data_IF_148280471991
#
_entry.id   IF_148280471991
#
_cell.length_a   1.000
_cell.length_b   1.000
_cell.length_c   1.000
_cell.angle_alpha   90.00
_cell.angle_beta   90.00
_cell.angle_gamma   90.00
#
_symmetry.space_group_name_H-M   'P 1'
#
loop_
_entity.id
_entity.type
_entity.pdbx_description
1 polymer ?
#
# COMPACT_ATOMS: atom_id res chain seq x y z
N UNK A 1 -21.87 75.28 43.37
CA UNK A 1 -21.84 74.93 44.92
C UNK A 1 -21.84 73.43 45.29
N UNK A 2 -20.89 73.02 45.83
CA UNK A 2 -20.16 71.65 46.55
C UNK A 2 -19.98 70.80 45.42
N UNK A 3 -18.60 70.30 45.34
CA UNK A 3 -17.61 69.16 45.90
C UNK A 3 -18.27 67.77 45.92
N UNK A 4 -17.75 66.97 45.46
CA UNK A 4 -16.17 65.92 46.15
C UNK A 4 -15.40 65.32 45.14
N UNK A 5 -13.93 65.34 45.56
CA UNK A 5 -13.08 64.41 44.71
C UNK A 5 -13.01 62.79 45.45
N UNK A 6 -11.92 61.73 45.25
CA UNK A 6 -10.88 60.98 43.90
C UNK A 6 -10.99 60.18 43.73
N UNK A 7 -10.35 59.34 42.79
CA UNK A 7 -9.81 58.82 43.17
C UNK A 7 -8.23 58.02 41.97
N UNK A 8 -7.40 57.76 42.53
CA UNK A 8 -6.27 57.40 41.39
C UNK A 8 -6.04 55.98 40.74
N UNK A 9 -5.46 55.62 39.84
CA UNK A 9 -5.15 53.89 39.65
C UNK A 9 -3.44 54.15 38.93
N UNK A 10 -2.77 53.79 39.08
CA UNK A 10 -1.14 53.59 38.79
C UNK A 10 -1.05 52.46 37.08
N UNK A 11 -0.04 53.51 36.70
CA UNK A 11 0.77 52.75 36.09
C UNK A 11 0.35 50.87 35.48
N UNK A 12 -0.20 51.08 34.35
CA UNK A 12 0.00 49.27 33.29
C UNK A 12 0.65 49.51 32.40
N UNK A 13 1.84 49.00 32.51
CA UNK A 13 2.59 48.73 30.73
C UNK A 13 2.07 47.92 29.99
N UNK A 14 1.95 48.32 28.86
CA UNK A 14 1.57 47.54 27.24
C UNK A 14 2.46 46.16 27.08
N UNK A 15 2.09 45.54 27.22
CA UNK A 15 2.94 44.82 26.52
C UNK A 15 2.61 44.51 24.35
N UNK A 16 3.77 44.93 23.76
CA UNK A 16 3.99 44.69 22.56
C UNK A 16 3.50 43.61 22.12
N UNK A 17 2.29 43.84 20.89
CA UNK A 17 1.55 42.85 20.11
C UNK A 17 2.78 41.60 19.43
N UNK A 18 3.36 40.73 19.74
CA UNK A 18 4.02 39.77 19.49
C UNK A 18 3.67 39.36 17.87
N UNK A 19 3.63 40.04 16.82
CA UNK A 19 3.37 39.20 15.68
C UNK A 19 4.12 38.14 15.53
N UNK A 20 3.49 36.87 16.02
CA UNK A 20 4.23 35.60 15.84
C UNK A 20 3.77 35.29 14.06
N UNK A 21 5.27 35.29 13.67
CA UNK A 21 5.39 34.61 12.39
C UNK A 21 6.12 33.68 12.33
N UNK A 22 6.69 32.50 11.27
CA UNK A 22 6.46 31.12 11.90
C UNK A 22 5.69 30.58 12.57
N UNK A 23 5.46 29.13 11.64
CA UNK A 23 5.55 28.68 10.90
C UNK A 23 4.08 27.51 10.62
N UNK A 24 4.06 27.89 9.45
CA UNK A 24 2.97 26.75 8.57
C UNK A 24 3.89 25.78 8.55
N UNK A 25 4.21 24.72 9.31
CA UNK A 25 4.79 23.76 9.03
C UNK A 25 3.83 22.62 8.29
N UNK A 26 4.13 22.43 7.42
CA UNK A 26 3.60 21.69 6.64
C UNK A 26 3.15 20.57 7.22
N UNK A 27 2.05 20.12 7.74
CA UNK A 27 1.23 19.40 8.23
C UNK A 27 1.27 17.82 7.26
N UNK A 28 1.76 17.26 6.93
CA UNK A 28 2.42 15.78 6.32
C UNK A 28 1.05 15.72 7.50
N UNK A 29 0.15 14.74 7.12
CA UNK A 29 -0.73 14.36 7.71
C UNK A 29 -0.30 12.83 8.39
N UNK A 30 -0.03 12.64 9.76
CA UNK A 30 0.26 11.95 10.67
C UNK A 30 -0.50 11.07 10.87
N UNK A 31 0.18 10.06 9.77
CA UNK A 31 -0.83 8.95 10.06
C UNK A 31 -1.20 8.20 11.75
N UNK A 32 -2.69 7.87 11.69
CA UNK A 32 -3.16 7.46 12.81
C UNK A 32 -2.59 5.96 13.05
N UNK A 33 -2.69 5.18 14.06
CA UNK A 33 -2.62 4.17 14.66
C UNK A 33 -3.39 3.37 13.48
N UNK A 34 -4.57 3.41 12.97
CA UNK A 34 -6.18 2.79 12.90
C UNK A 34 -5.51 2.66 11.19
N UNK A 35 -4.78 3.72 10.93
CA UNK A 35 -4.54 3.72 9.56
C UNK A 35 -3.10 3.43 8.86
N UNK A 36 -2.41 2.94 9.99
CA UNK A 36 -0.57 2.09 9.80
C UNK A 36 -1.47 0.60 10.24
N UNK A 37 -2.28 0.24 10.85
CA UNK A 37 -3.29 -0.92 11.38
C UNK A 37 -3.68 -1.50 10.33
N UNK A 38 -3.99 -0.92 9.21
CA UNK A 38 -5.31 -0.97 7.56
C UNK A 38 -3.48 -1.25 7.09
N UNK A 39 -3.20 -0.51 6.63
CA UNK A 39 -1.78 -0.22 5.59
C UNK A 39 -1.34 -2.14 5.80
N UNK A 40 -1.01 -2.23 7.53
CA UNK A 40 -0.01 -3.62 7.38
C UNK A 40 -0.81 -5.03 7.06
N UNK A 41 -2.67 -4.94 7.79
CA UNK A 41 -3.41 -6.01 6.77
C UNK A 41 -3.23 -5.87 5.13
N UNK A 42 -3.09 -4.60 4.49
CA UNK A 42 -2.84 -4.62 3.16
C UNK A 42 -1.57 -5.31 2.46
N UNK A 43 -0.78 -4.95 3.05
CA UNK A 43 0.91 -5.56 3.06
C UNK A 43 0.16 -6.94 3.35
N UNK A 44 0.29 -7.73 4.07
CA UNK A 44 0.03 -8.94 4.71
C UNK A 44 -1.30 -10.01 4.06
N UNK A 45 -2.02 -9.07 3.40
CA UNK A 45 -2.98 -9.30 2.04
C UNK A 45 -2.20 -9.74 0.71
N UNK A 46 -2.16 -8.83 0.43
CA UNK A 46 -1.35 -8.79 -1.03
C UNK A 46 0.06 -9.21 -1.19
N UNK A 47 0.62 -9.72 -0.17
CA UNK A 47 1.90 -10.90 -0.10
C UNK A 47 1.66 -12.41 0.01
N UNK A 48 0.84 -12.61 0.94
CA UNK A 48 -0.41 -13.36 0.26
C UNK A 48 -0.14 -14.19 -0.70
N UNK A 49 -1.37 -13.34 -1.11
CA UNK A 49 -1.65 -13.42 -2.80
C UNK A 49 -0.32 -13.62 -4.07
N UNK A 50 0.51 -12.88 -3.63
CA UNK A 50 1.55 -12.51 -4.73
C UNK A 50 2.25 -14.17 -4.22
N UNK A 51 2.38 -14.40 -3.12
CA UNK A 51 2.96 -16.18 -2.82
C UNK A 51 1.46 -17.16 -3.35
N UNK A 52 0.65 -16.80 -3.00
CA UNK A 52 -0.70 -17.94 -4.19
C UNK A 52 -0.21 -17.74 -5.31
N UNK A 53 0.24 -17.07 -6.36
CA UNK A 53 0.12 -17.00 -7.59
C UNK A 53 1.76 -17.55 -7.88
N UNK A 54 2.79 -17.36 -7.19
CA UNK A 54 3.86 -18.45 -7.15
C UNK A 54 3.45 -19.63 -6.74
N UNK A 55 2.44 -20.27 -6.40
CA UNK A 55 2.36 -21.37 -6.03
C UNK A 55 1.69 -21.84 -7.22
N UNK A 56 0.52 -21.62 -7.62
CA UNK A 56 -0.45 -21.28 -8.81
C UNK A 56 1.14 -22.20 -9.78
N UNK A 57 1.17 -20.95 -10.34
CA UNK A 57 2.77 -20.60 -11.56
C UNK A 57 3.91 -22.10 -11.05
N UNK A 58 3.54 -22.85 -10.14
CA UNK A 58 4.56 -23.91 -10.50
C UNK A 58 3.71 -25.02 -10.37
N UNK A 59 2.62 -25.11 -10.16
CA UNK A 59 2.01 -26.41 -10.50
C UNK A 59 1.33 -26.52 -11.75
N UNK A 60 1.26 -24.97 -12.54
CA UNK A 60 0.72 -25.06 -13.85
C UNK A 60 2.23 -25.21 -14.42
N UNK A 61 3.51 -24.85 -13.81
CA UNK A 61 4.41 -25.14 -14.77
C UNK A 61 4.72 -27.19 -14.65
N UNK A 62 4.60 -27.46 -13.67
CA UNK A 62 4.62 -28.64 -13.45
C UNK A 62 3.72 -29.77 -14.85
N UNK A 63 2.27 -29.56 -14.81
CA UNK A 63 1.54 -30.16 -15.52
C UNK A 63 1.69 -29.51 -16.90
N UNK A 64 2.48 -28.67 -17.38
CA UNK A 64 3.52 -28.41 -18.89
C UNK A 64 4.25 -28.91 -19.00
N UNK A 65 5.59 -29.42 -17.85
CA UNK A 65 5.99 -30.12 -18.86
C UNK A 65 5.11 -31.53 -18.56
N UNK A 66 3.98 -31.98 -17.66
CA UNK A 66 3.68 -33.51 -17.93
C UNK A 66 2.75 -33.70 -19.61
N UNK A 67 2.39 -32.47 -19.51
CA UNK A 67 1.36 -32.25 -21.13
C UNK A 67 2.63 -32.53 -22.26
N UNK A 68 4.03 -31.72 -21.88
CA UNK A 68 4.86 -31.97 -22.92
C UNK A 68 5.65 -33.12 -23.55
N UNK A 69 5.47 -33.74 -21.88
CA UNK A 69 6.06 -35.61 -22.44
C UNK A 69 4.96 -36.40 -23.54
N UNK A 70 3.78 -35.54 -23.98
CA UNK A 70 2.49 -36.47 -24.28
C UNK A 70 2.44 -36.32 -25.44
N UNK A 71 3.40 -34.74 -25.86
CA UNK A 71 2.89 -33.94 -27.16
C UNK A 71 3.24 -34.81 -28.58
N UNK A 72 4.69 -35.71 -28.74
CA UNK A 72 4.43 -36.47 -29.64
C UNK A 72 3.60 -37.72 -30.13
N UNK A 73 2.57 -37.65 -28.45
CA UNK A 73 1.82 -39.28 -28.80
C UNK A 73 0.49 -38.46 -28.92
N UNK A 74 0.26 -36.98 -28.87
CA UNK A 74 -0.86 -36.16 -29.25
C UNK A 74 -1.29 -35.30 -30.34
N UNK A 75 0.15 -35.60 -31.02
CA UNK A 75 0.28 -34.68 -32.19
C UNK A 75 -1.01 -35.03 -33.12
N UNK A 76 -1.77 -34.01 -33.25
CA UNK A 76 -2.91 -33.45 -34.18
C UNK A 76 -4.39 -33.51 -33.50
N UNK A 77 -3.96 -34.19 -32.28
CA UNK A 77 -5.31 -34.38 -31.31
C UNK A 77 -5.62 -32.91 -30.74
N UNK A 78 -7.02 -32.18 -31.46
CA UNK A 78 -7.27 -31.20 -30.96
C UNK A 78 -7.98 -30.72 -29.70
N UNK A 79 -8.33 -31.94 -29.09
CA UNK A 79 -8.86 -31.68 -27.55
C UNK A 79 -7.68 -31.52 -26.59
N UNK A 80 -6.26 -32.14 -26.68
CA UNK A 80 -5.17 -32.28 -25.83
C UNK A 80 -4.69 -30.75 -26.02
N UNK A 81 -4.36 -30.44 -27.95
CA UNK A 81 -3.97 -28.66 -28.09
C UNK A 81 -4.85 -27.94 -26.92
N UNK A 82 -6.03 -28.11 -26.95
CA UNK A 82 -7.48 -26.67 -26.40
C UNK A 82 -7.05 -26.98 -24.94
N UNK A 83 -6.18 -28.26 -24.24
CA UNK A 83 -6.14 -28.13 -22.75
C UNK A 83 -4.95 -27.45 -22.58
N UNK A 84 -3.71 -27.69 -23.62
CA UNK A 84 -2.58 -27.05 -23.90
C UNK A 84 -2.36 -25.99 -23.30
N UNK A 85 -3.25 -25.25 -24.51
CA UNK A 85 -3.71 -23.74 -24.70
C UNK A 85 -3.85 -22.84 -23.44
N UNK A 86 -5.31 -24.15 -23.00
CA UNK A 86 -5.89 -23.43 -21.85
C UNK A 86 -5.04 -23.25 -20.46
N UNK A 87 -3.98 -24.27 -20.12
CA UNK A 87 -2.88 -24.11 -19.01
C UNK A 87 -2.20 -22.93 -19.51
N UNK A 88 -1.32 -22.00 -20.69
CA UNK A 88 -0.63 -21.26 -21.15
C UNK A 88 -1.55 -20.04 -20.50
N UNK A 89 -2.56 -20.31 -21.03
CA UNK A 89 -3.98 -19.04 -20.73
C UNK A 89 -3.71 -18.52 -19.33
N UNK A 90 -3.91 -19.56 -18.41
CA UNK A 90 -3.95 -19.45 -17.10
C UNK A 90 -2.95 -19.25 -16.36
N UNK A 91 -1.52 -19.83 -17.15
CA UNK A 91 -0.30 -19.41 -16.68
C UNK A 91 0.01 -17.96 -16.54
N UNK A 92 -0.51 -17.00 -17.92
CA UNK A 92 -0.38 -15.51 -18.42
C UNK A 92 -1.53 -14.82 -17.48
N UNK A 93 -2.26 -15.69 -16.84
CA UNK A 93 -3.09 -15.02 -15.96
C UNK A 93 -2.39 -14.68 -14.78
N UNK A 94 -2.22 -16.29 -14.18
CA UNK A 94 -1.16 -15.71 -12.96
C UNK A 94 -0.39 -14.72 -12.77
N UNK A 95 0.63 -14.77 -13.90
CA UNK A 95 1.80 -13.81 -14.01
C UNK A 95 1.11 -12.65 -14.25
N UNK A 96 0.19 -12.07 -14.59
CA UNK A 96 -0.24 -10.67 -14.80
C UNK A 96 -0.52 -10.27 -13.35
N UNK A 97 -1.37 -11.08 -12.94
CA UNK A 97 -2.35 -11.60 -11.54
C UNK A 97 -0.77 -10.89 -9.93
N UNK A 98 0.43 -11.98 -10.37
CA UNK A 98 1.49 -11.85 -9.77
C UNK A 98 1.81 -10.24 -9.59
N UNK A 99 1.88 -9.58 -11.25
CA UNK A 99 2.51 -8.59 -11.23
C UNK A 99 1.89 -7.08 -10.62
N UNK A 100 0.38 -7.12 -10.96
CA UNK A 100 -0.30 -6.55 -10.22
C UNK A 100 -0.15 -6.15 -8.71
N UNK A 101 -0.20 -7.52 -8.10
CA UNK A 101 0.43 -7.79 -6.69
C UNK A 101 1.51 -6.88 -6.24
N UNK A 102 2.50 -7.39 -6.99
CA UNK A 102 3.90 -6.69 -6.63
C UNK A 102 3.70 -5.39 -6.77
N UNK A 103 3.50 -4.68 -8.03
CA UNK A 103 3.38 -3.15 -7.78
C UNK A 103 2.50 -2.51 -6.77
N UNK A 104 1.78 -3.11 -5.98
CA UNK A 104 0.76 -2.93 -5.19
C UNK A 104 1.63 -2.75 -4.00
N UNK A 105 2.17 -4.16 -3.54
CA UNK A 105 3.73 -4.19 -2.15
C UNK A 105 4.40 -2.98 -2.43
N UNK A 106 4.65 -2.80 -3.81
CA UNK A 106 5.79 -1.85 -3.84
C UNK A 106 5.40 -0.40 -3.44
N UNK A 107 4.19 -0.25 -3.68
CA UNK A 107 3.07 1.41 -3.14
C UNK A 107 3.03 1.03 -1.71
N UNK A 108 2.70 -0.19 -0.92
CA UNK A 108 2.30 0.40 0.26
C UNK A 108 3.48 -0.10 0.64
N UNK A 109 4.49 -0.67 0.17
CA UNK A 109 6.52 -0.79 1.42
C UNK A 109 6.88 0.64 1.25
N UNK A 110 6.59 1.73 0.61
CA UNK A 110 6.25 3.07 -0.04
C UNK A 110 5.83 4.46 1.35
N UNK A 111 4.42 3.83 1.33
CA UNK A 111 3.81 4.09 2.10
C UNK A 111 3.86 4.09 3.41
N UNK A 112 4.48 2.61 3.90
CA UNK A 112 5.09 1.81 5.21
C UNK A 112 6.31 2.69 5.48
N UNK A 113 7.15 3.01 4.94
CA UNK A 113 8.38 3.49 4.57
C UNK A 113 8.21 5.35 5.51
N UNK A 114 7.07 5.75 4.51
CA UNK A 114 6.86 7.45 5.19
C UNK A 114 6.09 7.65 6.14
N UNK A 115 5.72 6.86 6.59
CA UNK A 115 5.02 6.32 7.95
C UNK A 115 5.84 5.95 9.03
N UNK A 116 7.00 5.53 8.68
CA UNK A 116 8.21 4.99 9.85
C UNK A 116 7.56 3.19 10.20
N UNK A 117 7.18 2.51 9.52
CA UNK A 117 6.52 0.97 9.62
C UNK A 117 7.91 0.24 9.27
N UNK A 118 9.28 0.59 8.80
CA UNK A 118 9.93 0.11 8.08
C UNK A 118 11.01 -1.28 9.19
N UNK A 119 10.65 -1.50 10.18
CA UNK A 119 11.21 -2.56 10.94
C UNK A 119 10.22 -3.88 11.04
N UNK A 120 9.28 -4.09 10.03
CA UNK A 120 8.57 -5.56 10.41
C UNK A 120 8.91 -6.25 9.61
#
# INVERSE_FOLDING_TARGET
MKETKPEGTRRGQKPAMKKSKSNETSSGDVWTEAENAELLQYYTYCLAQHNECVKNLEVLHQKEQEMKLLLPQKEGNKKFQAQYDELRRRATKEVALMGEYFDLLSFIEGEMDACGLTDF
#
